data_IF_240181939303
#
_entry.id   IF_240181939303
#
_cell.length_a   1.000
_cell.length_b   1.000
_cell.length_c   1.000
_cell.angle_alpha   90.00
_cell.angle_beta   90.00
_cell.angle_gamma   90.00
#
_symmetry.space_group_name_H-M   'P 1'
#
loop_
_entity.id
_entity.type
_entity.pdbx_description
1 polymer ?
#
# COMPACT_ATOMS: atom_id res chain seq x y z
N UNK A 1 -6.86 -7.68 -22.44
CA UNK A 1 -6.25 -7.98 -20.84
C UNK A 1 -6.54 -7.31 -19.94
N UNK A 2 -6.44 -8.04 -18.75
CA UNK A 2 -7.01 -7.18 -17.46
C UNK A 2 -5.90 -6.23 -16.86
N UNK A 3 -6.05 -5.13 -17.14
CA UNK A 3 -4.73 -4.01 -17.24
C UNK A 3 -5.05 -3.35 -15.67
N UNK A 4 -5.97 -3.82 -15.09
CA UNK A 4 -6.17 -2.92 -13.82
C UNK A 4 -6.55 -4.39 -12.29
N UNK A 5 -5.45 -4.43 -11.77
CA UNK A 5 -5.69 -5.54 -10.68
C UNK A 5 -5.95 -4.74 -8.91
N UNK A 6 -7.20 -4.92 -8.68
CA UNK A 6 -7.42 -4.84 -7.64
C UNK A 6 -6.80 -4.73 -6.37
N UNK A 7 -6.71 -4.01 -5.61
CA UNK A 7 -5.73 -4.38 -4.24
C UNK A 7 -5.68 -3.56 -3.61
N UNK A 8 -6.19 -3.89 -1.63
CA UNK A 8 -5.72 -2.87 -0.72
C UNK A 8 -4.63 -2.63 -0.66
N UNK A 9 -4.18 -1.86 0.52
CA UNK A 9 -3.07 -1.21 1.33
C UNK A 9 -3.26 -1.27 2.08
N UNK A 10 -2.14 -1.88 3.12
CA UNK A 10 -2.01 -1.77 4.58
C UNK A 10 -0.97 -0.53 4.93
N UNK A 11 -1.48 0.74 5.82
CA UNK A 11 -0.84 1.75 5.89
C UNK A 11 -0.30 1.52 7.49
N UNK A 12 0.67 1.55 8.00
CA UNK A 12 1.22 1.40 9.47
C UNK A 12 1.46 3.22 9.84
N UNK A 13 0.64 3.58 10.79
CA UNK A 13 1.62 4.81 11.80
C UNK A 13 1.73 4.46 13.03
N UNK A 14 3.55 4.58 13.04
CA UNK A 14 3.89 4.65 14.33
C UNK A 14 4.24 5.50 14.71
N UNK A 15 3.59 5.79 16.73
CA UNK A 15 3.82 6.87 17.20
C UNK A 15 4.91 7.02 18.02
N UNK A 16 5.30 8.24 18.41
CA UNK A 16 6.47 8.03 19.39
C UNK A 16 6.31 8.83 20.64
N UNK A 17 5.38 8.00 21.48
CA UNK A 17 5.32 9.31 22.67
C UNK A 17 6.37 9.47 23.29
N UNK A 18 7.04 8.72 23.78
CA UNK A 18 8.22 9.12 24.76
C UNK A 18 9.08 9.97 23.76
N UNK A 19 9.32 10.37 22.60
CA UNK A 19 9.79 11.70 21.59
C UNK A 19 9.11 12.73 21.45
N UNK A 20 9.17 13.74 22.24
CA UNK A 20 8.33 14.90 22.23
C UNK A 20 8.74 15.93 21.07
N UNK A 21 9.73 15.46 20.03
CA UNK A 21 10.12 16.35 18.80
C UNK A 21 10.08 15.16 17.93
N UNK A 22 9.77 14.21 17.74
CA UNK A 22 8.86 13.03 16.92
C UNK A 22 7.85 13.19 16.23
N UNK A 23 7.31 13.31 15.06
CA UNK A 23 6.65 13.31 14.25
C UNK A 23 5.90 11.73 14.45
N UNK A 24 4.47 11.35 14.16
CA UNK A 24 4.25 9.88 13.59
C UNK A 24 4.82 9.72 12.53
N UNK A 25 5.37 8.25 11.98
CA UNK A 25 5.59 7.85 10.71
C UNK A 25 4.89 7.00 10.24
N UNK A 26 4.23 7.33 8.94
CA UNK A 26 3.54 6.67 7.99
C UNK A 26 4.54 6.00 7.06
N UNK A 27 3.54 4.61 6.49
CA UNK A 27 4.60 3.76 5.77
C UNK A 27 3.30 2.49 5.53
N UNK A 28 3.82 2.50 4.37
CA UNK A 28 3.12 1.16 3.26
C UNK A 28 3.54 0.12 3.96
N UNK A 29 2.76 -1.33 3.91
CA UNK A 29 3.90 -2.12 4.57
C UNK A 29 2.53 -3.32 4.26
N UNK A 30 1.88 -3.91 3.45
CA UNK A 30 1.41 -4.50 2.37
C UNK A 30 0.75 -3.79 1.64
N UNK A 31 0.53 -4.80 0.61
CA UNK A 31 -0.16 -4.50 -0.49
C UNK A 31 -1.03 -5.48 -0.97
N UNK A 32 -2.42 -6.23 -1.12
CA UNK A 32 -3.10 -7.37 -0.99
C UNK A 32 -3.91 -7.04 -2.19
N UNK A 33 -3.48 -8.68 -2.69
CA UNK A 33 -4.74 -8.67 -4.47
C UNK A 33 -6.11 -8.99 -3.84
N UNK A 34 -6.72 -8.35 -4.46
CA UNK A 34 -8.64 -8.32 -4.01
C UNK A 34 -8.88 -8.65 -5.48
N UNK A 35 -10.42 -9.63 -5.11
CA UNK A 35 -11.04 -10.58 -5.95
C UNK A 35 -11.62 -9.55 -6.94
N UNK A 36 -12.23 -8.59 -6.32
CA UNK A 36 -13.25 -7.16 -6.85
C UNK A 36 -12.73 -6.03 -6.26
N UNK A 37 -12.64 -5.07 -6.78
CA UNK A 37 -12.25 -3.71 -6.55
C UNK A 37 -14.04 -3.32 -5.98
N UNK A 38 -13.68 -2.24 -4.40
CA UNK A 38 -14.30 -1.99 -4.49
C UNK A 38 -14.50 -0.66 -5.12
N UNK A 39 -16.28 0.04 -4.78
CA UNK A 39 -17.00 0.78 -5.31
C UNK A 39 -16.48 2.42 -4.89
N UNK A 40 -15.52 2.44 -3.81
CA UNK A 40 -15.39 3.61 -3.30
C UNK A 40 -14.30 3.18 -2.31
N UNK A 41 -13.26 4.52 -1.98
CA UNK A 41 -11.92 3.83 -1.17
C UNK A 41 -12.60 4.22 0.34
N UNK A 42 -12.49 3.21 0.99
CA UNK A 42 -12.27 2.79 2.31
C UNK A 42 -11.17 2.55 3.27
N UNK A 43 -11.10 3.25 4.78
CA UNK A 43 -10.08 3.02 5.77
C UNK A 43 -10.55 2.44 7.01
N UNK A 44 -10.12 1.43 6.98
CA UNK A 44 -10.68 0.54 8.67
C UNK A 44 -9.26 0.00 9.22
N UNK A 45 -9.15 0.49 10.13
CA UNK A 45 -8.27 0.25 11.31
C UNK A 45 -8.30 -1.32 12.18
N UNK A 46 -7.08 -2.11 11.52
CA UNK A 46 -6.92 -3.37 11.71
C UNK A 46 -6.40 -3.81 12.90
N UNK A 47 -5.80 -2.98 13.37
CA UNK A 47 -4.95 -3.31 14.32
C UNK A 47 -4.17 -2.17 15.16
N UNK A 48 -4.08 -2.50 16.57
CA UNK A 48 -3.89 -1.42 17.05
C UNK A 48 -3.17 -1.69 18.73
N UNK A 49 -2.15 -1.20 18.92
CA UNK A 49 -0.97 -0.67 19.82
C UNK A 49 -1.03 0.26 20.48
N UNK A 50 0.16 0.66 21.47
CA UNK A 50 0.69 1.53 21.93
C UNK A 50 0.82 2.69 21.39
N UNK A 51 2.23 2.09 20.55
CA UNK A 51 3.15 3.15 19.55
C UNK A 51 2.67 2.70 17.84
N UNK A 52 1.87 1.60 17.45
CA UNK A 52 1.24 1.07 16.26
C UNK A 52 0.00 1.38 16.21
N UNK A 53 -0.40 1.80 14.72
CA UNK A 53 -1.68 1.80 14.49
C UNK A 53 -1.85 0.82 12.67
N UNK A 54 -2.48 0.00 12.37
CA UNK A 54 -2.73 -0.05 11.02
C UNK A 54 -3.73 -0.12 10.43
N UNK A 55 -3.73 0.25 9.25
CA UNK A 55 -4.99 0.78 8.53
C UNK A 55 -5.14 0.05 7.18
N UNK A 56 -5.77 -0.59 6.92
CA UNK A 56 -6.74 -1.21 5.51
C UNK A 56 -7.55 -0.32 5.05
N UNK A 57 -6.48 0.30 3.93
CA UNK A 57 -7.19 1.18 2.62
C UNK A 57 -7.36 0.29 1.55
N UNK A 58 -8.53 0.18 1.06
CA UNK A 58 -9.55 -0.51 0.01
C UNK A 58 -10.08 0.54 -1.07
N UNK A 59 -10.35 -0.20 -2.10
CA UNK A 59 -10.99 0.88 -3.43
C UNK A 59 -9.53 1.09 -4.78
N UNK A 60 -8.39 0.53 -4.09
CA UNK A 60 -7.25 0.90 -5.01
C UNK A 60 -7.32 -0.11 -6.24
N UNK A 61 -6.61 -0.27 -7.14
CA UNK A 61 -6.02 -1.00 -8.51
C UNK A 61 -4.16 -0.42 -8.54
N UNK A 62 -4.11 -1.45 -9.11
CA UNK A 62 -2.75 -0.98 -9.45
C UNK A 62 -2.85 -1.18 -11.50
N UNK A 63 -2.56 -0.20 -12.05
CA UNK A 63 -2.72 -0.25 -13.95
C UNK A 63 -1.31 -0.55 -14.44
N UNK A 64 -1.56 -1.21 -15.40
CA UNK A 64 -0.24 -1.61 -16.16
C UNK A 64 -0.40 -0.92 -17.27
N UNK A 65 1.00 -0.20 -17.99
CA UNK A 65 0.67 0.07 -19.04
C UNK A 65 1.49 -0.55 -20.08
N UNK A 66 1.36 -0.85 -21.47
CA UNK A 66 1.92 -1.57 -22.48
C UNK A 66 3.52 -1.37 -22.84
N UNK A 67 3.25 0.26 -23.29
CA UNK A 67 4.56 0.79 -23.22
C UNK A 67 5.70 0.49 -22.12
N UNK A 68 5.05 0.39 -21.07
CA UNK A 68 6.14 0.45 -19.75
C UNK A 68 6.48 -0.94 -19.15
N UNK A 69 6.42 -2.14 -20.16
CA UNK A 69 6.59 -3.54 -19.99
C UNK A 69 7.98 -3.98 -19.32
N UNK A 70 9.27 -3.08 -20.13
CA UNK A 70 10.33 -3.39 -19.51
C UNK A 70 11.05 -3.22 -18.30
N UNK A 71 10.23 -1.76 -17.72
CA UNK A 71 10.60 -1.56 -16.64
C UNK A 71 9.52 -2.31 -15.40
N UNK A 72 8.28 -2.81 -16.03
CA UNK A 72 7.56 -4.20 -15.10
C UNK A 72 8.42 -5.38 -14.68
N UNK A 73 9.33 -5.31 -16.04
CA UNK A 73 10.09 -6.82 -16.42
C UNK A 73 11.59 -6.63 -15.69
N UNK A 74 11.87 -5.47 -15.39
CA UNK A 74 13.09 -4.90 -14.83
C UNK A 74 13.13 -4.98 -13.35
N UNK A 75 11.67 -4.20 -13.12
CA UNK A 75 11.08 -4.32 -11.50
C UNK A 75 10.93 -5.62 -10.93
N UNK A 76 10.56 -6.77 -11.68
CA UNK A 76 10.03 -7.90 -10.86
C UNK A 76 11.25 -8.72 -10.88
N UNK A 77 12.26 -8.85 -11.79
CA UNK A 77 13.63 -9.19 -11.77
C UNK A 77 14.55 -8.86 -10.93
N UNK A 78 14.77 -7.66 -10.58
CA UNK A 78 15.42 -6.84 -9.60
C UNK A 78 15.24 -7.41 -8.39
N UNK A 79 16.50 -7.69 -7.47
CA UNK A 79 16.71 -7.84 -6.21
C UNK A 79 15.66 -7.63 -4.85
N UNK A 80 15.02 -6.19 -5.48
CA UNK A 80 14.20 -5.64 -4.55
C UNK A 80 12.60 -4.92 -4.99
N UNK A 81 12.39 -6.01 -5.67
CA UNK A 81 10.65 -5.53 -6.37
C UNK A 81 9.79 -5.11 -5.40
N UNK A 82 9.19 -3.96 -5.93
CA UNK A 82 8.48 -2.68 -5.14
C UNK A 82 7.13 -2.08 -5.70
N UNK A 83 6.64 -1.68 -4.72
CA UNK A 83 4.96 -0.94 -5.26
C UNK A 83 5.53 0.08 -4.83
N UNK A 84 5.34 1.08 -5.83
CA UNK A 84 5.12 2.47 -4.66
C UNK A 84 3.35 2.67 -4.58
N UNK A 85 2.74 3.28 -3.58
CA UNK A 85 1.68 4.15 -3.53
C UNK A 85 1.69 5.54 -3.57
N UNK A 86 0.90 6.42 -4.50
CA UNK A 86 0.98 7.44 -4.34
C UNK A 86 -0.67 7.80 -3.41
N UNK A 87 -0.79 8.65 -2.36
CA UNK A 87 -1.62 9.38 -1.80
C UNK A 87 -1.27 10.51 -1.58
#
# INVERSE_FOLDING_TARGET
MKDRFPVSVIIERRSYPDKAWMVDSWSAIGVLPVETQATSVSCSSIYQSEDSEQFLYEGYCIELFQDDAESYYANLTGRNPGVFVIC
#
